data_IF_530137342683
#
_entry.id   IF_530137342683
#
_cell.length_a   1.000
_cell.length_b   1.000
_cell.length_c   1.000
_cell.angle_alpha   90.00
_cell.angle_beta   90.00
_cell.angle_gamma   90.00
#
_symmetry.space_group_name_H-M   'P 1'
#
loop_
_entity.id
_entity.type
_entity.pdbx_description
1 polymer ?
#
# COMPACT_ATOMS: atom_id res chain seq x y z
N UNK A 1 2.44 1.26 -4.95
CA UNK A 1 2.42 2.59 -4.69
C UNK A 1 2.54 2.31 -3.22
N UNK A 2 3.10 2.57 -2.04
CA UNK A 2 3.23 2.85 -0.24
C UNK A 2 2.40 3.95 -0.11
N UNK A 3 1.48 4.24 0.67
CA UNK A 3 0.70 5.48 1.74
C UNK A 3 0.85 5.22 2.95
N UNK A 4 1.44 5.92 3.79
CA UNK A 4 1.03 5.65 5.47
C UNK A 4 0.05 6.82 5.67
N UNK A 5 -0.50 6.63 6.79
CA UNK A 5 -1.53 6.92 7.57
C UNK A 5 -1.11 7.31 9.27
N UNK A 6 0.09 7.85 9.75
CA UNK A 6 0.39 7.71 11.16
C UNK A 6 -0.52 8.21 12.29
N UNK A 7 -1.30 9.13 11.84
CA UNK A 7 -2.74 9.13 12.94
C UNK A 7 -3.40 8.46 12.99
N UNK A 8 -3.54 7.55 11.97
CA UNK A 8 -4.70 5.96 12.05
C UNK A 8 -3.59 4.81 12.44
N UNK A 9 -2.18 4.99 12.46
CA UNK A 9 -1.58 3.78 12.21
C UNK A 9 -1.48 2.81 11.39
N UNK A 10 -1.70 3.53 9.83
CA UNK A 10 -1.88 2.48 8.86
C UNK A 10 -0.29 2.41 7.96
N UNK A 11 -0.52 1.63 7.12
CA UNK A 11 0.11 1.44 5.88
C UNK A 11 -0.47 1.02 4.86
N UNK A 12 -0.53 1.56 3.66
CA UNK A 12 -1.64 1.59 2.53
C UNK A 12 -1.28 0.75 1.13
N UNK A 13 -0.81 -0.67 0.75
CA UNK A 13 -0.55 -0.65 -0.66
C UNK A 13 -1.32 -0.23 -1.47
N UNK A 14 -1.26 0.09 -2.53
CA UNK A 14 -2.40 0.18 -3.74
C UNK A 14 -1.70 0.33 -5.03
N UNK A 15 -1.92 -0.09 -6.09
CA UNK A 15 -1.52 0.45 -7.62
C UNK A 15 -3.05 1.20 -8.41
N UNK A 16 -3.60 1.43 -7.55
CA UNK A 16 -4.28 2.73 -8.20
C UNK A 16 -3.71 3.96 -8.04
N UNK A 17 -3.43 5.02 -9.67
CA UNK A 17 -3.54 5.94 -9.48
C UNK A 17 -4.41 7.39 -8.55
N UNK A 18 -5.75 6.95 -8.43
CA UNK A 18 -6.31 7.80 -7.60
C UNK A 18 -6.24 7.87 -6.46
N UNK A 19 -5.63 6.78 -5.82
CA UNK A 19 -4.97 6.84 -4.09
C UNK A 19 -3.91 8.02 -3.93
N UNK A 20 -3.32 8.63 -5.12
CA UNK A 20 -2.59 9.87 -4.46
C UNK A 20 -3.35 10.69 -4.23
N UNK A 21 -4.57 11.19 -4.06
CA UNK A 21 -5.47 12.36 -3.82
C UNK A 21 -5.92 11.83 -2.21
N UNK A 22 -5.20 10.61 -1.66
CA UNK A 22 -5.09 10.30 -0.15
C UNK A 22 -3.85 11.39 0.27
N UNK A 23 -2.99 11.73 -0.59
CA UNK A 23 -1.85 12.27 -0.03
C UNK A 23 -2.27 14.05 0.87
N UNK A 24 -3.78 14.39 0.05
CA UNK A 24 -3.72 15.83 0.71
C UNK A 24 -5.34 15.73 2.00
N UNK A 25 -5.35 14.13 2.56
CA UNK A 25 -6.48 14.50 3.66
C UNK A 25 -6.06 13.48 4.52
N UNK A 26 -4.20 13.36 4.80
CA UNK A 26 -3.58 12.71 6.56
C UNK A 26 -3.08 11.85 5.74
N UNK A 27 -2.96 11.02 4.57
CA UNK A 27 -1.92 10.00 3.94
C UNK A 27 -0.04 10.47 3.51
N UNK A 28 0.47 9.76 3.63
CA UNK A 28 1.88 10.41 3.05
C UNK A 28 2.19 9.83 2.09
N UNK A 29 2.53 9.68 0.77
CA UNK A 29 3.15 8.63 0.01
C UNK A 29 4.64 8.47 0.13
N UNK A 30 4.89 6.98 0.49
CA UNK A 30 6.39 6.76 1.18
C UNK A 30 7.04 6.35 -0.22
N UNK A 31 6.51 5.70 -1.42
CA UNK A 31 6.96 5.40 -2.30
C UNK A 31 6.35 4.89 -3.61
N UNK A 32 6.29 4.61 -4.66
CA UNK A 32 6.33 3.86 -6.12
C UNK A 32 6.91 2.72 -6.38
N UNK A 33 6.74 1.68 -6.99
CA UNK A 33 7.37 0.34 -6.83
C UNK A 33 6.77 -0.48 -8.14
N UNK A 34 8.00 -1.03 -8.72
CA UNK A 34 7.69 -1.63 -10.45
C UNK A 34 6.71 -2.65 -9.92
N UNK A 35 6.59 -3.50 -8.80
CA UNK A 35 5.95 -5.13 -8.80
C UNK A 35 5.42 -4.67 -7.18
N UNK A 36 3.91 -5.42 -7.32
CA UNK A 36 3.36 -5.68 -6.12
C UNK A 36 4.15 -6.16 -4.97
N UNK A 37 5.25 -7.00 -5.38
CA UNK A 37 6.30 -7.86 -4.48
C UNK A 37 6.84 -7.10 -3.67
N UNK A 38 7.27 -6.00 -4.38
CA UNK A 38 8.10 -4.68 -3.68
C UNK A 38 7.34 -3.73 -2.63
N UNK A 39 6.72 -3.40 -3.15
CA UNK A 39 5.82 -2.61 -2.67
C UNK A 39 4.98 -3.12 -1.19
N UNK A 40 4.49 -4.52 -1.10
CA UNK A 40 4.01 -5.24 -0.10
C UNK A 40 5.32 -5.53 0.84
N UNK A 41 6.34 -6.03 0.80
CA UNK A 41 7.39 -6.46 1.13
C UNK A 41 7.82 -4.76 2.75
N UNK A 42 8.10 -4.15 1.22
CA UNK A 42 8.47 -2.49 1.93
C UNK A 42 7.42 -1.94 3.50
N UNK A 43 6.20 -2.28 2.32
CA UNK A 43 4.71 -1.69 3.56
C UNK A 43 5.05 -2.86 4.62
N UNK A 44 5.04 -4.43 4.72
CA UNK A 44 5.12 -5.31 5.94
C UNK A 44 6.14 -4.49 6.71
N UNK A 45 7.66 -4.19 6.29
CA UNK A 45 8.42 -4.13 6.52
C UNK A 45 8.18 -2.52 7.75
N UNK A 46 7.89 -1.61 7.26
CA UNK A 46 7.28 -0.09 7.88
C UNK A 46 6.15 -0.27 8.67
N UNK A 47 5.11 -1.23 8.47
CA UNK A 47 4.43 -1.77 9.72
C UNK A 47 4.78 -1.98 11.26
N UNK A 48 5.71 -3.52 10.55
CA UNK A 48 6.15 -4.02 11.52
C UNK A 48 6.90 -3.19 12.75
N UNK A 49 7.68 -2.24 11.83
CA UNK A 49 8.78 -1.28 12.47
C UNK A 49 7.68 -0.41 13.38
N UNK A 50 7.00 -0.08 12.90
CA UNK A 50 6.16 0.95 13.69
C UNK A 50 5.24 0.49 14.37
N UNK A 51 4.50 -0.99 14.37
CA UNK A 51 3.28 -1.37 15.11
C UNK A 51 2.45 -0.91 14.09
N UNK A 52 1.89 -0.86 12.76
CA UNK A 52 1.08 -0.35 12.25
C UNK A 52 -0.13 -1.38 11.56
N UNK A 53 -1.19 -1.48 11.14
CA UNK A 53 -1.95 -2.20 10.12
C UNK A 53 -1.12 -1.80 9.09
N UNK A 54 -1.47 -3.22 8.13
CA UNK A 54 -1.29 -3.62 6.61
C UNK A 54 -2.21 -3.10 5.98
N UNK A 55 -2.52 -2.55 5.25
CA UNK A 55 -4.25 -2.60 4.70
C UNK A 55 -3.41 -3.09 2.83
N UNK A 56 -4.21 -3.77 2.19
CA UNK A 56 -3.42 -4.15 0.53
C UNK A 56 -4.82 -4.47 0.07
N UNK A 57 -5.16 -3.63 -1.13
CA UNK A 57 -6.28 -3.73 -2.00
C UNK A 57 -5.89 -4.49 -3.15
N UNK A 58 -6.09 -5.90 -3.03
CA UNK A 58 -6.26 -7.32 -3.27
C UNK A 58 -6.78 -7.49 -4.85
N UNK A 59 -7.26 -6.35 -5.19
CA UNK A 59 -8.30 -6.39 -6.44
C UNK A 59 -7.92 -6.99 -7.88
N UNK A 60 -6.25 -6.47 -7.80
CA UNK A 60 -5.54 -6.78 -9.08
C UNK A 60 -4.71 -7.77 -9.02
N UNK A 61 -4.65 -8.75 -8.20
CA UNK A 61 -3.76 -10.22 -8.20
C UNK A 61 -4.73 -11.40 -8.82
N UNK A 62 -5.90 -11.08 -9.95
CA UNK A 62 -6.07 -12.30 -10.62
C UNK A 62 -5.81 -12.05 -11.91
N UNK A 63 -4.95 -13.11 -12.72
CA UNK A 63 -5.10 -13.95 -13.94
C UNK A 63 -5.82 -14.56 -13.30
N UNK A 64 -7.26 -15.13 -13.23
CA UNK A 64 -7.65 -16.35 -12.83
C UNK A 64 -7.31 -17.21 -14.10
N UNK A 65 -6.43 -18.40 -14.21
CA UNK A 65 -6.07 -19.19 -15.15
C UNK A 65 -7.60 -19.92 -16.01
N UNK A 66 -7.71 -19.64 -17.09
CA UNK A 66 -8.69 -20.20 -17.52
C UNK A 66 -8.46 -21.61 -17.70
N UNK A 67 -9.46 -22.60 -16.88
CA UNK A 67 -9.62 -24.22 -17.39
C UNK A 67 -11.27 -24.89 -17.18
#
# INVERSE_FOLDING_TARGET
MILINEEAARVLVTGREQDKELAGVGWSIIGSFQTWREAYERARDIADERDYILEWYLEEETPVPSN
#
